data_IF_152521516961
#
_entry.id   IF_152521516961
#
_cell.length_a   1.000
_cell.length_b   1.000
_cell.length_c   1.000
_cell.angle_alpha   90.00
_cell.angle_beta   90.00
_cell.angle_gamma   90.00
#
_symmetry.space_group_name_H-M   'P 1'
#
loop_
_entity.id
_entity.type
_entity.pdbx_description
1 polymer ?
#
# COMPACT_ATOMS: atom_id res chain seq x y z
N UNK A 1 -5.92 2.25 -10.65
CA UNK A 1 -6.48 0.62 -10.68
C UNK A 1 -5.13 -0.16 -10.65
N UNK A 2 -3.87 0.26 -10.12
CA UNK A 2 -3.39 -1.21 -9.69
C UNK A 2 -2.95 -1.53 -7.86
N UNK A 3 -2.86 -0.14 -7.58
CA UNK A 3 -2.38 0.10 -6.09
C UNK A 3 -4.34 -0.58 -5.40
N UNK A 4 -5.38 -0.23 -5.93
CA UNK A 4 -6.85 -0.77 -5.06
C UNK A 4 -6.56 -2.11 -5.87
N UNK A 5 -6.63 -2.63 -6.57
CA UNK A 5 -5.98 -4.44 -6.80
C UNK A 5 -5.30 -4.95 -5.66
N UNK A 6 -3.63 -4.35 -5.80
CA UNK A 6 -3.49 -4.85 -4.46
C UNK A 6 -4.00 -4.75 -3.26
N UNK A 7 -4.38 -3.47 -3.24
CA UNK A 7 -4.97 -3.24 -1.65
C UNK A 7 -6.13 -4.21 -1.69
N UNK A 8 -6.89 -4.75 -1.94
CA UNK A 8 -7.66 -5.97 -2.03
C UNK A 8 -7.49 -7.30 -2.00
N UNK A 9 -6.30 -7.56 -2.19
CA UNK A 9 -5.50 -9.13 -2.03
C UNK A 9 -4.83 -8.52 -0.39
N UNK A 10 -4.47 -7.47 0.01
CA UNK A 10 -4.51 -7.62 1.35
C UNK A 10 -5.46 -7.06 2.09
N UNK A 11 -6.94 -7.57 1.44
CA UNK A 11 -7.72 -6.88 2.34
C UNK A 11 -7.79 -5.30 3.24
N UNK A 12 -7.11 -4.18 2.60
CA UNK A 12 -7.45 -2.96 3.05
C UNK A 12 -8.27 -2.29 1.72
N UNK A 13 -8.94 -0.84 2.52
CA UNK A 13 -9.47 -0.63 1.21
C UNK A 13 -8.03 0.74 0.91
N UNK A 14 -8.10 1.38 -0.44
CA UNK A 14 -6.92 1.96 -0.94
C UNK A 14 -7.34 3.40 0.29
N UNK A 15 -8.62 4.20 0.54
CA UNK A 15 -8.70 5.24 1.43
C UNK A 15 -7.48 4.48 2.69
N UNK A 16 -7.70 3.68 3.52
CA UNK A 16 -7.72 3.36 4.54
C UNK A 16 -6.06 3.36 4.41
N UNK A 17 -5.51 2.47 3.85
CA UNK A 17 -4.09 2.19 3.20
C UNK A 17 -3.11 3.65 3.15
N UNK A 18 -3.62 4.59 2.22
CA UNK A 18 -3.16 5.81 2.01
C UNK A 18 -3.19 6.65 3.09
N UNK A 19 -4.17 6.40 3.86
CA UNK A 19 -4.58 7.41 5.41
C UNK A 19 -3.42 6.76 6.46
N UNK A 20 -3.23 5.21 6.53
CA UNK A 20 -2.29 4.59 7.43
C UNK A 20 -1.04 4.87 6.62
N UNK A 21 -0.14 5.06 5.51
CA UNK A 21 0.69 5.57 5.02
C UNK A 21 1.12 7.43 5.23
N UNK A 22 0.04 8.15 5.26
CA UNK A 22 0.26 9.58 5.92
C UNK A 22 0.62 9.60 7.58
N UNK A 23 -0.72 8.47 8.20
CA UNK A 23 0.15 8.40 9.38
C UNK A 23 1.28 8.11 9.91
N UNK A 24 1.86 6.92 9.47
CA UNK A 24 3.33 6.41 9.30
C UNK A 24 4.65 7.21 8.46
N UNK A 25 3.73 8.42 8.23
CA UNK A 25 4.33 9.17 7.17
C UNK A 25 5.44 9.25 6.58
N UNK A 26 5.26 7.60 5.31
CA UNK A 26 5.48 7.43 4.58
C UNK A 26 5.01 8.22 3.66
N UNK A 27 5.89 9.07 3.01
CA UNK A 27 5.94 9.68 1.82
C UNK A 27 5.90 9.21 0.39
N UNK A 28 5.58 7.89 0.27
CA UNK A 28 5.62 6.92 -0.91
C UNK A 28 4.93 7.56 -1.94
N UNK A 29 5.36 8.12 -3.29
CA UNK A 29 4.85 8.46 -4.58
C UNK A 29 3.37 7.12 -5.13
N UNK A 30 2.75 8.10 -5.55
CA UNK A 30 1.72 6.79 -6.43
C UNK A 30 2.08 6.27 -7.31
N UNK A 31 3.08 7.03 -8.00
CA UNK A 31 3.81 5.93 -9.09
C UNK A 31 4.81 4.70 -8.80
N UNK A 32 5.36 5.06 -7.28
CA UNK A 32 6.29 4.15 -6.66
C UNK A 32 5.75 2.68 -6.21
N UNK A 33 4.22 3.07 -5.80
CA UNK A 33 3.36 2.01 -4.91
C UNK A 33 2.99 1.06 -6.23
N UNK A 34 2.75 2.06 -7.16
CA UNK A 34 2.09 1.38 -8.28
C UNK A 34 3.14 0.56 -9.03
N UNK A 35 4.37 0.80 -9.22
CA UNK A 35 5.43 0.18 -9.46
C UNK A 35 6.13 -1.12 -8.52
N UNK A 36 5.68 -0.77 -7.36
CA UNK A 36 5.50 -2.25 -6.11
C UNK A 36 5.03 -3.00 -6.38
N UNK A 37 4.00 -2.49 -6.40
CA UNK A 37 2.35 -3.40 -6.29
C UNK A 37 2.28 -4.39 -7.96
N UNK A 38 3.23 -4.00 -8.73
CA UNK A 38 3.12 -4.59 -10.04
C UNK A 38 4.33 -5.63 -9.69
N UNK A 39 5.53 -4.62 -9.59
CA UNK A 39 6.97 -5.75 -9.64
C UNK A 39 7.74 -6.47 -8.24
N UNK A 40 6.92 -6.08 -7.26
CA UNK A 40 7.41 -6.25 -6.05
C UNK A 40 6.63 -6.48 -4.84
N UNK A 41 5.48 -7.20 -5.28
CA UNK A 41 4.46 -7.72 -4.54
C UNK A 41 4.27 -7.99 -2.81
N UNK A 42 5.64 -8.81 -2.94
CA UNK A 42 6.10 -9.00 -1.23
C UNK A 42 6.37 -7.66 -0.61
N UNK A 43 7.24 -6.54 -1.42
CA UNK A 43 7.18 -5.37 -0.50
C UNK A 43 5.82 -4.59 -0.61
N UNK A 44 4.88 -4.39 -1.50
CA UNK A 44 3.67 -4.12 -1.28
C UNK A 44 3.11 -4.47 0.32
N UNK A 45 3.38 -5.77 -0.16
CA UNK A 45 2.57 -6.37 1.31
C UNK A 45 2.95 -6.05 2.83
N UNK A 46 3.99 -5.80 2.96
CA UNK A 46 5.09 -5.90 3.73
C UNK A 46 5.06 -4.23 4.18
N UNK A 47 4.34 -3.26 3.33
CA UNK A 47 3.86 -2.10 3.36
C UNK A 47 2.45 -2.03 3.91
N UNK A 48 1.70 -2.69 3.34
CA UNK A 48 0.50 -2.93 3.75
C UNK A 48 -0.11 -3.93 5.26
N UNK A 49 1.34 -4.78 5.36
CA UNK A 49 0.88 -5.14 7.09
C UNK A 49 1.87 -4.13 8.21
N UNK A 50 2.87 -3.57 7.79
CA UNK A 50 3.00 -2.18 9.02
C UNK A 50 2.03 -1.08 9.09
N UNK A 51 1.58 -0.70 7.53
CA UNK A 51 0.42 0.02 7.61
C UNK A 51 -0.96 -0.66 8.69
N UNK A 52 -0.84 -1.65 8.49
CA UNK A 52 -2.21 -2.47 9.32
C UNK A 52 -2.22 -2.35 10.54
N UNK A 53 -0.72 -3.10 11.29
CA UNK A 53 -0.36 -2.82 12.63
C UNK A 53 -0.53 -1.52 13.33
N UNK A 54 -1.53 -0.82 12.92
CA UNK A 54 -2.27 0.04 14.02
C UNK A 54 -2.99 0.59 13.90
#
# INVERSE_FOLDING_TARGET
>A
MQISAACRQSNISYNKFIHGLKENKIGLDRKILSNLAQNHPQIFEKIVEKVKQK
#
